data_IF_913260350589
#
_entry.id   IF_913260350589
#
_cell.length_a   1.000
_cell.length_b   1.000
_cell.length_c   1.000
_cell.angle_alpha   90.00
_cell.angle_beta   90.00
_cell.angle_gamma   90.00
#
_symmetry.space_group_name_H-M   'P 1'
#
loop_
_entity.id
_entity.type
_entity.pdbx_description
1 polymer ?
#
# COMPACT_ATOMS: atom_id res chain seq x y z
N UNK A 1 12.54 5.39 -10.64
CA UNK A 1 11.34 5.35 -10.47
C UNK A 1 10.47 4.83 -8.73
N UNK A 2 9.66 5.31 -8.06
CA UNK A 2 9.06 5.14 -6.70
C UNK A 2 8.57 3.55 -6.92
N UNK A 3 9.13 3.08 -6.15
CA UNK A 3 8.48 1.47 -5.41
C UNK A 3 8.78 1.41 -4.49
N UNK A 4 7.34 0.55 -3.83
CA UNK A 4 6.92 0.24 -2.56
C UNK A 4 6.43 -0.99 -3.05
N UNK A 5 6.20 -2.20 -1.83
CA UNK A 5 6.05 -3.52 -1.76
C UNK A 5 4.48 -3.97 -1.88
N UNK A 6 3.66 -2.66 -1.74
CA UNK A 6 1.88 -3.10 -1.50
C UNK A 6 1.43 -4.04 -1.93
N UNK A 7 1.85 -4.01 -4.00
CA UNK A 7 1.63 -5.44 -4.39
C UNK A 7 1.55 -6.71 -3.76
N UNK A 8 3.46 -6.66 -3.59
CA UNK A 8 3.71 -8.00 -3.38
C UNK A 8 3.36 -8.35 -1.75
N UNK A 9 2.82 -7.68 -0.83
CA UNK A 9 3.04 -8.02 0.38
C UNK A 9 0.82 -8.31 0.07
N UNK A 10 0.40 -7.63 -0.20
CA UNK A 10 -0.73 -7.84 -0.65
C UNK A 10 -1.13 -9.13 -1.50
N UNK A 11 -0.15 -9.43 -2.04
CA UNK A 11 -1.05 -10.70 -2.88
C UNK A 11 -0.34 -12.18 -2.25
N UNK A 12 1.00 -11.95 -1.67
CA UNK A 12 1.00 -13.17 -0.51
C UNK A 12 0.14 -13.30 0.37
N UNK A 13 -0.62 -12.08 0.65
CA UNK A 13 -1.51 -12.26 1.60
C UNK A 13 -2.86 -12.95 1.34
N UNK A 14 -3.21 -13.24 -0.04
CA UNK A 14 -4.44 -13.65 -0.49
C UNK A 14 -5.06 -12.03 -0.97
N UNK A 15 -4.84 -10.99 -0.60
CA UNK A 15 -5.95 -9.86 -0.81
C UNK A 15 -6.26 -8.94 -1.89
N UNK A 16 -7.29 -8.84 -2.58
CA UNK A 16 -7.73 -8.14 -3.83
C UNK A 16 -7.57 -6.66 -3.57
N UNK A 17 -7.22 -5.86 -4.35
CA UNK A 17 -7.27 -4.48 -4.10
C UNK A 17 -8.51 -4.00 -3.77
N UNK A 18 -9.22 -4.73 -4.19
CA UNK A 18 -10.82 -4.01 -3.19
C UNK A 18 -10.92 -4.26 -1.76
N UNK A 19 -10.34 -5.37 -2.11
CA UNK A 19 -10.81 -5.63 -0.07
C UNK A 19 -9.44 -4.74 0.78
N UNK A 20 -8.55 -4.43 0.05
CA UNK A 20 -7.38 -3.87 1.11
C UNK A 20 -8.04 -1.97 0.60
N UNK A 21 -8.55 -2.03 -0.17
CA UNK A 21 -8.77 -0.74 -0.34
C UNK A 21 -10.36 -0.49 0.99
N UNK A 22 -11.04 -1.61 1.14
CA UNK A 22 -12.07 -1.27 2.16
C UNK A 22 -11.43 -1.26 3.33
N UNK A 23 -10.34 -2.37 4.07
CA UNK A 23 -9.97 -2.43 5.43
C UNK A 23 -9.53 -1.38 5.82
N UNK A 24 -9.00 -0.53 4.63
CA UNK A 24 -7.58 0.39 4.96
C UNK A 24 -8.16 1.93 5.00
N UNK A 25 -9.74 1.83 4.31
CA UNK A 25 -10.24 3.15 3.76
C UNK A 25 -9.75 4.28 2.91
N UNK A 26 -8.76 3.28 2.09
CA UNK A 26 -8.23 4.09 1.13
C UNK A 26 -8.50 4.14 -0.46
N UNK A 27 -9.39 4.93 -1.14
CA UNK A 27 -9.69 4.92 -2.17
C UNK A 27 -9.03 3.55 -3.02
N UNK A 28 -9.63 3.15 -3.95
CA UNK A 28 -9.08 1.69 -4.96
C UNK A 28 -8.74 2.87 -5.85
N UNK A 29 -8.89 3.65 -6.58
CA UNK A 29 -7.67 4.13 -7.43
C UNK A 29 -6.80 4.76 -7.11
N UNK A 30 -6.72 5.23 -5.52
CA UNK A 30 -5.30 5.94 -4.99
C UNK A 30 -3.97 5.03 -4.92
N UNK A 31 -4.77 3.56 -4.39
CA UNK A 31 -4.07 2.06 -4.05
C UNK A 31 -3.44 1.91 -5.15
N UNK A 32 -4.38 2.18 -6.48
CA UNK A 32 -4.03 1.47 -7.41
C UNK A 32 -2.64 2.28 -8.12
N UNK A 33 -2.72 3.79 -8.17
CA UNK A 33 -1.48 4.53 -8.10
C UNK A 33 -0.43 4.05 -7.68
N UNK A 34 -0.33 3.92 -6.19
CA UNK A 34 0.40 3.58 -5.86
C UNK A 34 1.04 2.31 -5.85
N UNK A 35 0.78 1.31 -6.08
CA UNK A 35 0.99 0.13 -6.56
C UNK A 35 2.30 0.48 -7.92
N UNK A 36 1.26 0.98 -8.73
CA UNK A 36 2.29 1.34 -10.29
C UNK A 36 3.30 2.45 -9.88
N UNK A 37 3.55 3.15 -8.95
CA UNK A 37 4.52 3.90 -8.58
C UNK A 37 4.02 5.37 -9.60
N UNK A 38 2.96 5.44 -9.92
CA UNK A 38 2.48 6.76 -10.53
C UNK A 38 1.79 7.99 -9.37
N UNK A 39 1.84 7.54 -7.89
CA UNK A 39 1.73 7.94 -7.04
C UNK A 39 2.55 7.73 -6.06
N UNK A 40 3.28 9.25 -5.80
CA UNK A 40 4.72 9.00 -5.24
C UNK A 40 4.23 9.88 -3.78
N UNK A 41 5.11 9.52 -2.76
CA UNK A 41 4.96 10.27 -1.45
C UNK A 41 3.22 10.88 -1.06
N UNK A 42 2.89 9.91 -0.40
CA UNK A 42 1.39 9.32 0.42
C UNK A 42 2.04 9.87 1.49
N UNK A 43 0.83 10.31 2.23
CA UNK A 43 1.27 10.82 3.58
C UNK A 43 1.32 9.57 4.58
N UNK A 44 2.70 10.58 5.86
CA UNK A 44 2.51 9.21 6.83
C UNK A 44 1.51 8.59 6.88
N UNK A 45 0.03 9.16 6.81
CA UNK A 45 -1.20 8.96 7.74
C UNK A 45 -1.36 7.96 6.75
N UNK A 46 -1.60 7.81 5.23
CA UNK A 46 -1.97 7.25 4.26
C UNK A 46 -0.98 5.75 4.33
N UNK A 47 0.11 6.08 4.61
CA UNK A 47 1.40 4.72 4.72
C UNK A 47 0.90 4.12 6.28
N UNK A 48 0.94 4.69 6.82
CA UNK A 48 0.41 4.11 8.44
C UNK A 48 -1.17 2.90 8.24
N UNK A 49 -1.89 3.71 7.70
CA UNK A 49 -3.23 3.13 7.25
C UNK A 49 -2.82 1.57 6.56
N UNK A 50 -1.94 1.66 5.23
CA UNK A 50 -1.65 0.81 4.59
C UNK A 50 -0.91 -0.47 5.38
N UNK A 51 -0.11 -0.06 6.13
CA UNK A 51 0.80 -1.21 6.96
C UNK A 51 0.36 -1.63 7.94
N UNK A 52 -1.03 -0.76 8.81
CA UNK A 52 -1.48 -1.95 9.57
C UNK A 52 -2.37 -2.49 8.74
N UNK A 53 -3.04 -2.48 7.82
CA UNK A 53 -3.75 -3.64 7.56
C UNK A 53 -2.77 -4.56 6.57
N UNK A 54 -1.45 -4.59 6.73
CA UNK A 54 -0.93 -5.58 5.67
C UNK A 54 0.06 -6.01 6.69
N UNK A 55 -0.24 -5.45 7.61
CA UNK A 55 0.61 -5.90 9.80
C UNK A 55 2.27 -6.29 9.24
N UNK A 56 2.48 -5.35 8.41
CA UNK A 56 3.60 -4.73 7.99
C UNK A 56 4.45 -3.38 8.64
N UNK A 57 5.63 -3.19 8.50
CA UNK A 57 6.26 -1.50 8.91
C UNK A 57 5.81 -0.68 7.76
N UNK A 58 5.96 0.20 8.20
CA UNK A 58 5.48 1.34 7.05
C UNK A 58 6.78 1.20 6.35
N UNK A 59 8.12 1.35 7.02
CA UNK A 59 9.07 0.87 6.43
C UNK A 59 9.50 -0.41 5.25
N UNK A 60 8.92 -1.03 5.84
CA UNK A 60 9.03 -2.65 5.60
C UNK A 60 8.43 -2.34 3.97
N UNK A 61 6.93 -1.63 4.01
CA UNK A 61 6.52 -1.43 2.23
C UNK A 61 7.24 -0.36 1.88
N UNK A 62 7.44 1.20 1.92
CA UNK A 62 7.15 2.27 1.51
C UNK A 62 9.19 2.39 1.31
N UNK A 63 9.64 1.89 2.07
CA UNK A 63 11.35 2.44 2.30
C UNK A 63 12.17 1.36 2.14
N UNK A 64 11.99 0.01 1.65
CA UNK A 64 12.08 -0.90 1.41
C UNK A 64 12.96 -0.54 0.06
N UNK A 65 14.64 -1.07 0.28
CA UNK A 65 15.37 -1.20 -0.93
C UNK A 65 15.42 -2.21 -1.72
#
# INVERSE_FOLDING_TARGET
MYKNRIREIRTEKGMTLEYLSRISQVSIGYLCHLERGTRRNPSMKIMEKISECLDKSVSEIFFNK
#
